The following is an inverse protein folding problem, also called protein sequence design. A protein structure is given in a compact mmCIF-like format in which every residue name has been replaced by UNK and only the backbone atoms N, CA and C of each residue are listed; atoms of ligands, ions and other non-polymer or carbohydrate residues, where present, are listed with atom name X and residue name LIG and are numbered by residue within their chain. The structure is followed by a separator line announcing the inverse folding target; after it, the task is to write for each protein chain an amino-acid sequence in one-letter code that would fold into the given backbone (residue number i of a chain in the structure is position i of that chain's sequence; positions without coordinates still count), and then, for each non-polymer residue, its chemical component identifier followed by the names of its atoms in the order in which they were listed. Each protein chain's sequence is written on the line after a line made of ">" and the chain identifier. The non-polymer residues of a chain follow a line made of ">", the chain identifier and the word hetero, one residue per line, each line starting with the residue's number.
data_IF_418718558653
#
_entry.id   IF_418718558653
#
_cell.length_a   1.000
_cell.length_b   1.000
_cell.length_c   1.000
_cell.angle_alpha   90.00
_cell.angle_beta   90.00
_cell.angle_gamma   90.00
#
_symmetry.space_group_name_H-M   'P 1'
#
loop_
_entity.id
_entity.type
_entity.pdbx_description
1 polymer ?
#
# COMPACT_ATOMS: atom_id res chain seq x y z
N UNK A 1 21.85 10.94 -21.63
CA UNK A 1 21.78 9.79 -21.45
C UNK A 1 20.04 10.00 -20.64
N UNK A 2 19.07 9.59 -21.63
CA UNK A 2 17.28 9.29 -20.87
C UNK A 2 17.62 8.41 -20.35
N UNK A 3 17.44 8.31 -18.67
CA UNK A 3 17.02 8.19 -17.80
C UNK A 3 15.66 7.10 -17.83
N UNK A 4 15.73 5.91 -17.99
CA UNK A 4 14.40 5.40 -18.19
C UNK A 4 13.58 5.68 -17.11
N UNK A 5 11.97 5.90 -17.38
CA UNK A 5 11.15 5.91 -16.21
C UNK A 5 11.23 5.20 -15.14
N UNK A 6 10.72 5.66 -13.69
CA UNK A 6 10.91 4.49 -12.36
C UNK A 6 9.34 4.24 -12.47
N UNK A 7 9.92 2.49 -12.42
CA UNK A 7 8.50 1.62 -12.47
C UNK A 7 8.36 1.70 -10.85
N UNK A 8 6.87 2.15 -10.49
CA UNK A 8 6.74 2.70 -9.29
C UNK A 8 5.05 1.63 -9.38
N UNK A 9 5.27 0.48 -8.27
CA UNK A 9 4.07 0.13 -7.66
C UNK A 9 3.21 0.86 -6.34
N UNK A 10 2.12 1.42 -6.77
CA UNK A 10 1.36 1.58 -5.62
C UNK A 10 0.49 0.46 -5.32
N UNK A 11 -0.02 0.24 -4.10
CA UNK A 11 -0.78 -0.80 -2.86
C UNK A 11 -1.95 -0.09 -2.96
N UNK A 12 -2.77 -0.32 -4.12
CA UNK A 12 -4.30 0.10 -3.84
C UNK A 12 -5.27 -0.99 -3.02
N UNK A 13 -5.01 -2.08 -2.53
CA UNK A 13 -6.04 -3.18 -2.75
C UNK A 13 -7.07 -2.69 -1.95
N UNK A 14 -7.09 -2.00 -0.62
CA UNK A 14 -8.13 -1.28 -0.14
C UNK A 14 -8.82 -0.18 -0.84
N UNK A 15 -8.91 0.18 -1.74
CA UNK A 15 -9.80 0.61 -2.57
C UNK A 15 -11.04 0.24 -3.72
N UNK A 16 -11.91 0.73 -3.29
CA UNK A 16 -13.19 0.15 -3.96
C UNK A 16 -13.67 0.56 -5.15
N UNK A 17 -14.27 -0.43 -6.01
CA UNK A 17 -14.64 -0.54 -7.53
C UNK A 17 -14.97 1.21 -7.67
N UNK A 18 -15.35 2.23 -6.97
CA UNK A 18 -16.21 3.18 -7.11
C UNK A 18 -14.98 4.31 -7.34
N UNK A 19 -14.04 3.67 -6.31
CA UNK A 19 -12.47 5.01 -6.42
C UNK A 19 -13.12 6.14 -5.29
N UNK A 20 -13.47 5.31 -4.41
CA UNK A 20 -14.63 6.55 -4.15
C UNK A 20 -14.49 5.75 -2.08
N UNK A 21 -14.73 7.24 -1.18
CA UNK A 21 -14.37 6.52 0.08
C UNK A 21 -13.91 7.39 1.11
N UNK A 22 -13.66 6.88 2.29
CA UNK A 22 -12.51 7.83 3.30
C UNK A 22 -11.39 8.37 3.11
N UNK A 23 -10.75 8.61 3.86
CA UNK A 23 -9.75 9.57 3.45
C UNK A 23 -8.18 8.44 2.88
N UNK A 24 -8.20 7.44 3.34
CA UNK A 24 -7.51 6.97 2.91
C UNK A 24 -7.26 6.37 1.21
N UNK A 25 -8.81 6.55 0.82
CA UNK A 25 -9.42 5.74 -0.39
C UNK A 25 -8.52 7.04 -1.23
N UNK A 26 -9.12 8.36 -0.64
CA UNK A 26 -9.10 9.69 -1.16
C UNK A 26 -7.44 9.47 -1.56
N UNK A 27 -6.50 9.08 -0.62
CA UNK A 27 -5.33 9.66 -0.51
C UNK A 27 -4.54 8.93 -1.71
N UNK A 28 -4.68 7.52 -1.78
CA UNK A 28 -5.04 6.57 -2.99
C UNK A 28 -4.68 6.94 -4.78
N UNK A 29 -5.76 7.74 -4.44
CA UNK A 29 -6.34 7.70 -5.65
C UNK A 29 -5.91 8.80 -6.02
N UNK A 30 -5.92 10.05 -5.15
CA UNK A 30 -4.70 11.50 -5.58
C UNK A 30 -3.39 11.24 -6.10
N UNK A 31 -2.79 10.30 -5.07
CA UNK A 31 -1.15 9.92 -5.32
C UNK A 31 -1.15 9.44 -6.46
N UNK A 32 -2.05 7.85 -7.40
CA UNK A 32 -2.29 7.46 -8.17
C UNK A 32 -2.26 8.72 -9.27
N UNK A 33 -2.87 9.63 -9.00
CA UNK A 33 -2.86 10.65 -10.50
C UNK A 33 -2.15 11.41 -10.18
N UNK A 34 -1.25 11.92 -9.08
CA UNK A 34 -0.18 12.35 -9.22
C UNK A 34 1.10 11.87 -9.82
N UNK A 35 0.96 10.57 -9.55
CA UNK A 35 2.35 9.50 -9.67
C UNK A 35 1.47 9.31 -11.45
N UNK A 36 1.19 9.31 -11.81
CA UNK A 36 0.40 8.81 -13.37
C UNK A 36 0.68 10.45 -14.22
N UNK A 37 0.94 11.79 -13.44
CA UNK A 37 1.04 13.14 -14.21
C UNK A 37 2.26 12.94 -14.54
N UNK A 38 3.41 12.83 -13.76
CA UNK A 38 4.85 12.40 -14.39
C UNK A 38 5.17 11.54 -14.77
N UNK A 39 6.50 12.83 -15.95
CA UNK A 39 6.86 11.97 -17.24
C UNK A 39 7.95 10.49 -17.00
N UNK A 40 8.80 10.97 -15.97
CA UNK A 40 9.29 10.10 -15.01
C UNK A 40 9.35 9.00 -14.27
N UNK A 41 7.54 8.32 -14.36
CA UNK A 41 7.36 7.43 -13.81
C UNK A 41 6.51 6.72 -14.26
N UNK A 42 6.71 5.25 -14.79
CA UNK A 42 5.33 4.07 -14.77
C UNK A 42 4.94 3.66 -13.80
N UNK A 43 4.08 3.85 -14.08
CA UNK A 43 2.54 3.61 -12.76
C UNK A 43 2.42 1.94 -12.42
N UNK A 44 2.57 1.44 -11.63
CA UNK A 44 1.78 0.31 -11.30
C UNK A 44 0.95 0.17 -10.26
N UNK A 45 -0.17 -0.38 -10.06
CA UNK A 45 -1.07 -0.36 -9.34
C UNK A 45 -1.52 -1.98 -9.06
N UNK A 46 -1.44 -2.19 -7.64
CA UNK A 46 -1.64 -3.37 -6.80
C UNK A 46 -3.61 -3.37 -6.59
N UNK A 47 -4.01 -4.00 -7.45
CA UNK A 47 -5.17 -3.24 -6.70
C UNK A 47 -6.49 -4.46 -6.05
N UNK A 48 -7.31 -4.14 -5.65
CA UNK A 48 -8.23 -5.30 -4.91
C UNK A 48 -8.78 -5.97 -6.31
N UNK A 49 -9.70 -6.77 -6.11
CA UNK A 49 -10.50 -8.30 -6.86
C UNK A 49 -11.74 -6.61 -7.38
N UNK A 50 -11.86 -6.69 -8.00
CA UNK A 50 -12.96 -5.92 -8.53
C UNK A 50 -13.11 -4.14 -8.96
N UNK A 51 -11.52 -4.27 -8.30
CA UNK A 51 -11.15 -2.55 -7.74
C UNK A 51 -10.57 -1.73 -9.31
N UNK A 52 -9.72 -2.64 -10.31
CA UNK A 52 -9.96 -2.28 -11.74
C UNK A 52 -10.20 -0.99 -12.34
N UNK A 53 -11.66 -1.06 -12.74
CA UNK A 53 -12.64 -0.02 -12.84
C UNK A 53 -12.43 1.64 -12.04
N UNK A 54 -11.48 1.23 -10.61
CA UNK A 54 -10.92 2.47 -10.44
C UNK A 54 -10.15 3.52 -10.63
N UNK A 55 -9.04 2.83 -11.11
CA UNK A 55 -8.02 2.72 -11.91
C UNK A 55 -7.98 3.17 -13.33
N UNK A 56 -8.87 3.15 -13.97
CA UNK A 56 -9.32 3.37 -15.59
C UNK A 56 -8.42 5.14 -15.73
N UNK A 57 -7.67 5.10 -16.68
CA UNK A 57 -7.30 6.76 -17.25
C UNK A 57 -6.54 6.96 -15.99
N UNK A 58 -6.05 6.45 -15.48
CA UNK A 58 -4.66 6.94 -14.35
C UNK A 58 -3.59 5.99 -14.49
N UNK A 59 -4.00 4.69 -14.95
CA UNK A 59 -2.66 3.58 -14.99
C UNK A 59 -3.48 2.74 -16.31
N UNK A 60 -2.66 2.29 -16.95
CA UNK A 60 -2.83 1.54 -18.35
C UNK A 60 -3.34 0.09 -17.84
N UNK A 61 -4.52 -0.52 -18.44
CA UNK A 61 -4.88 -1.85 -18.14
C UNK A 61 -4.04 -2.87 -18.03
N UNK A 62 -2.60 -2.83 -18.22
CA UNK A 62 -1.90 -3.69 -18.08
C UNK A 62 -0.72 -3.91 -17.19
N UNK A 63 -1.03 -2.38 -16.49
CA UNK A 63 -0.43 -2.43 -15.25
C UNK A 63 -1.16 -2.24 -14.28
N UNK A 64 -2.28 -2.24 -13.69
CA UNK A 64 -2.95 -2.91 -12.67
C UNK A 64 -3.23 -4.12 -12.19
N UNK A 65 -2.42 -4.53 -11.56
CA UNK A 65 -2.75 -5.90 -11.09
C UNK A 65 -3.35 -6.12 -9.63
N UNK A 66 -4.39 -7.41 -10.12
CA UNK A 66 -5.37 -7.54 -9.28
C UNK A 66 -4.96 -8.91 -8.21
N UNK A 67 -5.15 -8.77 -7.11
CA UNK A 67 -5.21 -9.90 -5.80
C UNK A 67 -6.45 -10.45 -5.61
N UNK A 68 -6.74 -12.12 -5.78
CA UNK A 68 -7.92 -12.36 -5.33
C UNK A 68 -8.07 -12.31 -3.77
N UNK A 69 -9.55 -12.37 -3.38
CA UNK A 69 -9.78 -12.34 -2.17
C UNK A 69 -10.66 -10.19 -1.40
N UNK A 70 -11.25 -10.95 -0.23
CA UNK A 70 -11.63 -9.38 0.37
C UNK A 70 -11.86 -10.05 1.87
N UNK A 71 -11.40 -9.06 2.64
CA UNK A 71 -11.75 -9.09 4.35
C UNK A 71 -10.28 -9.19 4.63
N UNK A 72 -10.22 -9.51 6.03
CA UNK A 72 -9.50 -9.15 6.99
C UNK A 72 -8.29 -10.20 6.47
N UNK A 73 -8.40 -11.97 6.04
CA UNK A 73 -7.34 -12.47 5.57
C UNK A 73 -6.32 -12.37 4.57
N UNK A 74 -7.19 -10.95 3.71
CA UNK A 74 -6.81 -10.30 2.72
C UNK A 74 -5.24 -9.49 2.93
N UNK A 75 -5.17 -9.58 4.20
CA UNK A 75 -4.13 -8.83 4.82
C UNK A 75 -2.46 -9.60 4.68
N UNK A 76 -2.68 -11.13 4.68
CA UNK A 76 -1.34 -12.37 4.37
C UNK A 76 -1.46 -12.18 2.92
N UNK A 77 -2.60 -12.43 2.17
CA UNK A 77 -2.71 -12.55 0.97
C UNK A 77 -1.81 -10.93 0.33
N UNK A 78 -2.30 -9.62 0.50
CA UNK A 78 -1.19 -8.56 0.36
C UNK A 78 -0.02 -8.43 0.26
N UNK A 79 0.41 -9.15 1.33
CA UNK A 79 1.78 -9.24 1.89
C UNK A 79 2.72 -10.73 0.92
N UNK A 80 1.87 -11.50 -0.22
CA UNK A 80 2.19 -12.48 -0.63
C UNK A 80 2.44 -12.47 -2.16
N UNK A 81 1.66 -11.03 -2.17
CA UNK A 81 1.57 -10.67 -3.14
C UNK A 81 2.54 -10.23 -4.80
N UNK A 82 3.54 -10.16 -3.88
CA UNK A 82 4.91 -10.21 -4.86
C UNK A 82 5.00 -10.73 -6.03
N UNK A 83 4.79 -11.90 -6.34
CA UNK A 83 4.56 -12.88 -7.11
C UNK A 83 4.08 -12.47 -8.10
N UNK A 84 2.76 -11.67 -8.23
CA UNK A 84 1.59 -11.21 -9.09
C UNK A 84 2.18 -9.54 -9.66
N UNK A 85 3.07 -8.99 -9.19
CA UNK A 85 3.61 -7.95 -9.62
C UNK A 85 4.40 -8.39 -10.86
N UNK A 86 4.57 -8.81 -11.91
CA UNK A 86 5.08 -8.95 -13.28
C UNK A 86 6.81 -7.77 -12.75
N UNK A 87 7.88 -9.06 -12.82
CA UNK A 87 9.20 -7.78 -13.19
C UNK A 87 9.95 -7.26 -11.74
N UNK A 88 10.90 -6.16 -11.86
CA UNK A 88 11.38 -5.54 -10.89
C UNK A 88 10.71 -4.25 -11.01
N UNK A 89 10.64 -3.81 -9.65
CA UNK A 89 10.26 -2.49 -9.52
C UNK A 89 11.08 -1.12 -8.98
N UNK A 90 11.12 0.12 -9.29
CA UNK A 90 12.22 0.65 -8.58
C UNK A 90 11.78 0.76 -7.51
N UNK A 91 10.44 1.50 -7.12
CA UNK A 91 9.80 1.59 -5.84
C UNK A 91 8.33 0.83 -5.38
N UNK A 92 8.17 0.43 -3.95
CA UNK A 92 7.00 -0.32 -3.72
C UNK A 92 6.50 0.19 -2.41
N UNK A 93 5.04 1.21 -3.01
CA UNK A 93 4.56 2.01 -1.62
C UNK A 93 3.20 1.28 -1.20
N UNK A 94 3.38 1.07 0.14
CA UNK A 94 2.12 0.37 0.66
C UNK A 94 1.48 1.29 1.38
N UNK A 95 0.92 1.47 1.43
CA UNK A 95 -0.54 2.93 1.52
C UNK A 95 -1.55 2.93 2.45
N UNK A 96 -1.36 1.62 3.22
CA UNK A 96 -2.06 1.27 3.90
C UNK A 96 -1.42 0.52 5.65
N UNK A 97 -1.52 -0.63 5.90
CA UNK A 97 -0.45 -1.15 6.63
C UNK A 97 0.16 -2.38 6.19
N UNK A 98 0.82 -2.34 5.22
CA UNK A 98 0.92 -3.41 4.22
C UNK A 98 2.13 -3.11 3.13
N UNK A 99 3.20 -3.73 2.91
CA UNK A 99 4.28 -3.58 2.34
C UNK A 99 4.46 -5.18 1.76
N UNK A 100 3.89 -5.12 0.22
CA UNK A 100 4.35 -6.52 -0.54
C UNK A 100 5.65 -7.07 -0.45
N UNK A 101 5.55 -8.35 0.11
CA UNK A 101 7.31 -9.19 0.07
C UNK A 101 7.40 -9.35 -1.38
N UNK A 102 8.43 -9.91 -1.71
CA UNK A 102 9.22 -10.45 -2.88
C UNK A 102 9.12 -9.78 -4.06
N UNK A 103 8.46 -8.19 -3.97
CA UNK A 103 8.91 -7.48 -4.94
C UNK A 103 10.08 -6.39 -4.64
N UNK A 104 11.02 -6.89 -5.89
CA UNK A 104 12.65 -5.89 -5.38
C UNK A 104 12.32 -4.68 -6.01
N UNK A 105 12.59 -3.52 -5.07
CA UNK A 105 12.66 -2.54 -4.91
C UNK A 105 12.71 -1.59 -3.78
N UNK A 106 12.99 -0.18 -3.64
CA UNK A 106 12.89 0.40 -2.13
C UNK A 106 11.32 0.27 -2.04
N UNK A 107 11.18 -0.10 -0.78
CA UNK A 107 9.96 -0.14 0.20
C UNK A 107 9.70 1.15 0.67
N UNK A 108 8.07 1.71 0.23
CA UNK A 108 7.68 2.70 1.26
C UNK A 108 6.61 2.67 1.45
N UNK A 109 6.05 2.60 2.94
CA UNK A 109 5.14 2.26 3.54
C UNK A 109 4.38 3.85 4.56
N UNK A 110 3.60 4.55 3.58
CA UNK A 110 2.86 4.81 4.30
C UNK A 110 1.89 4.52 5.37
N UNK A 111 1.61 5.25 6.96
CA UNK A 111 1.20 5.31 7.45
C UNK A 111 0.32 5.77 8.11
N UNK A 112 -0.90 5.88 8.12
CA UNK A 112 -2.43 7.11 8.32
C UNK A 112 -2.30 7.10 9.79
N UNK A 113 -2.46 5.70 10.11
CA UNK A 113 -2.68 6.07 11.54
C UNK A 113 -2.31 4.49 12.68
N UNK A 114 -2.47 4.20 14.00
CA UNK A 114 -1.56 3.22 14.43
C UNK A 114 -3.15 2.56 15.44
N UNK A 115 -4.19 2.58 15.02
CA UNK A 115 -5.59 2.30 15.66
C UNK A 115 -5.68 0.75 16.22
N UNK A 116 -5.28 0.33 14.76
CA UNK A 116 -4.72 -1.75 14.69
C UNK A 116 -4.13 -1.82 15.88
N UNK A 117 -3.17 -1.04 16.14
CA UNK A 117 -2.35 -1.25 17.66
C UNK A 117 -2.40 -1.12 18.80
N UNK A 118 -2.69 0.92 18.52
CA UNK A 118 -3.36 0.98 20.36
C UNK A 118 -5.06 0.59 20.55
N UNK A 119 -5.75 0.86 19.61
CA UNK A 119 -7.08 0.29 20.15
C UNK A 119 -7.43 -0.91 19.27
N UNK A 120 -6.52 -2.35 19.39
CA UNK A 120 -7.11 -3.58 18.99
C UNK A 120 -8.65 -3.50 18.75
N UNK A 121 -9.24 -3.27 20.37
CA UNK A 121 -10.60 -3.97 20.82
C UNK A 121 -11.68 -3.13 20.33
N UNK A 122 -11.64 -2.45 19.36
CA UNK A 122 -12.54 -1.59 18.46
C UNK A 122 -12.35 -2.47 17.24
N UNK A 123 -12.07 -3.52 17.06
CA UNK A 123 -12.53 -4.34 15.76
C UNK A 123 -12.28 -6.04 15.94
N UNK A 124 -13.40 -6.29 15.23
CA UNK A 124 -13.32 -7.72 15.21
C UNK A 124 -12.42 -8.43 15.40
N UNK A 125 -12.26 -9.99 16.74
CA UNK A 125 -11.34 -11.03 16.70
C UNK A 125 -10.48 -11.19 15.57
N UNK A 126 -10.90 -11.28 14.34
CA UNK A 126 -9.86 -11.56 13.12
C UNK A 126 -9.28 -10.45 12.97
N UNK A 127 -9.57 -9.15 12.64
CA UNK A 127 -8.92 -7.95 12.53
C UNK A 127 -7.50 -7.91 13.34
N UNK A 128 -8.17 -7.95 14.85
CA UNK A 128 -7.41 -7.86 16.17
C UNK A 128 -6.24 -8.87 16.07
N UNK A 129 -6.51 -10.35 15.57
CA UNK A 129 -5.32 -11.27 15.43
C UNK A 129 -4.40 -10.66 14.40
N UNK A 130 -5.03 -10.77 13.40
CA UNK A 130 -4.41 -11.14 11.89
C UNK A 130 -3.57 -9.89 11.72
N UNK A 131 -3.63 -8.84 11.74
CA UNK A 131 -3.45 -7.24 11.03
C UNK A 131 -2.10 -7.35 12.09
N UNK A 132 -2.01 -7.17 13.18
CA UNK A 132 -0.90 -6.76 14.55
C UNK A 132 0.33 -7.34 14.07
N UNK A 133 0.62 -8.35 13.97
CA UNK A 133 1.80 -9.00 13.31
C UNK A 133 2.05 -8.26 11.90
N UNK A 134 1.45 -8.82 10.85
CA UNK A 134 2.33 -8.51 9.58
C UNK A 134 2.26 -6.58 9.48
N UNK A 135 1.31 -5.91 10.44
CA UNK A 135 1.99 -4.26 10.39
C UNK A 135 3.12 -3.85 11.00
N UNK A 136 3.36 -4.75 11.99
CA UNK A 136 4.87 -4.59 12.64
C UNK A 136 6.02 -4.86 12.16
N UNK A 137 5.53 -5.72 11.16
CA UNK A 137 7.01 -6.66 10.11
C UNK A 137 6.98 -6.06 9.04
N UNK A 138 5.84 -5.28 8.35
CA UNK A 138 6.04 -4.55 7.42
C UNK A 138 6.66 -2.69 7.63
N UNK A 139 6.61 -2.02 8.66
CA UNK A 139 6.94 -0.93 9.28
C UNK A 139 8.55 -1.60 9.41
N UNK A 140 8.72 -2.26 9.97
CA UNK A 140 10.26 -2.51 10.41
C UNK A 140 11.02 -3.18 8.85
N UNK A 141 10.41 -3.59 7.74
CA UNK A 141 10.65 -3.94 6.93
C UNK A 141 10.95 -2.94 5.59
N UNK A 142 9.97 -1.72 5.41
CA UNK A 142 10.10 -0.47 4.86
C UNK A 142 11.63 0.13 5.08
N UNK A 143 11.64 0.74 3.60
CA UNK A 143 13.58 1.18 3.95
C UNK A 143 13.14 2.27 4.04
N UNK A 144 11.92 2.98 3.95
CA UNK A 144 11.07 4.90 4.07
C UNK A 144 9.71 4.65 4.95
N UNK A 145 9.39 5.16 5.81
CA UNK A 145 7.99 5.56 6.21
C UNK A 145 7.79 6.76 6.38
N UNK A 146 6.08 6.98 5.73
CA UNK A 146 5.94 8.26 6.03
C UNK A 146 4.40 8.09 6.68
N UNK A 147 4.82 9.05 7.48
CA UNK A 147 3.67 9.48 8.31
C UNK A 147 3.04 10.70 7.90
N UNK A 148 2.10 10.22 7.65
CA UNK A 148 0.73 11.81 7.36
C UNK A 148 0.75 13.06 8.42
N UNK A 149 1.45 12.60 9.58
CA UNK A 149 1.23 14.35 10.51
C UNK A 149 2.45 13.50 11.64
N UNK A 150 3.35 14.75 12.21
CA UNK A 150 3.75 14.48 13.66
C UNK A 150 3.15 13.11 14.70
N UNK A 151 2.01 13.50 14.70
CA UNK A 151 1.61 12.65 16.23
C UNK A 151 2.03 11.06 15.31
N UNK A 152 1.21 10.96 14.33
CA UNK A 152 1.35 9.37 13.73
C UNK A 152 3.02 9.15 13.83
N UNK A 153 3.66 9.83 13.08
CA UNK A 153 5.53 9.58 14.01
C UNK A 153 5.62 9.10 15.08
N UNK A 154 5.10 10.09 16.00
CA UNK A 154 5.90 9.65 17.26
C UNK A 154 4.54 8.43 17.71
N UNK A 155 3.52 7.83 17.38
CA UNK A 155 3.28 6.63 17.73
C UNK A 155 3.72 5.71 17.10
N UNK A 156 4.04 5.81 15.57
CA UNK A 156 4.88 4.96 14.84
C UNK A 156 6.40 4.85 15.88
N UNK A 157 7.41 5.40 16.17
CA UNK A 157 8.22 5.70 17.04
C UNK A 157 8.34 5.05 18.44
N UNK A 158 7.20 4.93 19.16
CA UNK A 158 6.68 4.42 20.08
C UNK A 158 6.24 3.10 19.97
N UNK A 159 6.39 2.19 19.04
CA UNK A 159 6.60 1.37 18.88
C UNK A 159 7.46 0.48 18.00
N UNK A 160 8.13 1.09 17.29
CA UNK A 160 9.28 1.14 16.58
C UNK A 160 10.28 1.89 16.65
N UNK A 161 11.52 2.26 17.84
CA UNK A 161 12.29 3.55 18.67
C UNK A 161 13.05 3.26 17.07
N UNK A 162 13.41 2.27 16.47
CA UNK A 162 14.45 1.96 15.27
C UNK A 162 14.09 2.40 13.94
N UNK A 163 12.71 2.84 13.56
CA UNK A 163 12.02 3.10 12.69
C UNK A 163 11.95 4.81 12.33
#
# INVERSE_FOLDING_TARGET
>A
MTTRPLRYLLVGTHVPASGAGGGMVRYVMELARGLAARDDVELHVLAGAGAEAAFTGIAEPARVHTLPGRGPVTSAVERLAGGRVGGRMDVVHGTKHLLPRGVPGIGVLTVHDMLALDRPFDFGLAKRLLVRGPYLASLRAADAVVCVSAATRERVTAYLPSV
#
